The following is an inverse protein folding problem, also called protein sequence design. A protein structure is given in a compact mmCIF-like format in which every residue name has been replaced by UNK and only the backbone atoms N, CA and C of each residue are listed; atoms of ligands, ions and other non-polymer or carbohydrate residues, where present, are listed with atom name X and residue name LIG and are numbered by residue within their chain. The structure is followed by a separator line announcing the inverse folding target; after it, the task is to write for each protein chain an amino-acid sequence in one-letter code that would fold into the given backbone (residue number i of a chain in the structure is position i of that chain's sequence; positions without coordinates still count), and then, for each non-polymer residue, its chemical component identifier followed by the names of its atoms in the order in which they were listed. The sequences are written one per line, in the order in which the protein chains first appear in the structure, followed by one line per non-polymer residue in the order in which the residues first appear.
data_IF_380680668105
#
_entry.id   IF_380680668105
#
_cell.length_a   1.000
_cell.length_b   1.000
_cell.length_c   1.000
_cell.angle_alpha   90.00
_cell.angle_beta   90.00
_cell.angle_gamma   90.00
#
_symmetry.space_group_name_H-M   'P 1'
#
loop_
_entity.id
_entity.type
_entity.pdbx_description
1 polymer ?
#
# COMPACT_ATOMS: atom_id res chain seq x y z
N UNK A 1 -15.10 7.34 -5.32
CA UNK A 1 -16.30 6.48 -5.94
C UNK A 1 -15.62 4.97 -6.06
N UNK A 2 -16.61 3.85 -5.27
CA UNK A 2 -16.17 2.71 -5.18
C UNK A 2 -16.20 2.04 -6.91
N UNK A 3 -14.86 1.07 -6.94
CA UNK A 3 -14.70 0.42 -8.50
C UNK A 3 -14.70 -1.23 -8.35
N UNK A 4 -15.79 -1.77 -8.82
CA UNK A 4 -15.41 -3.09 -8.74
C UNK A 4 -14.17 -3.78 -9.88
N UNK A 5 -13.59 -4.60 -9.12
CA UNK A 5 -12.57 -5.53 -9.66
C UNK A 5 -12.59 -6.92 -9.09
N UNK A 6 -12.22 -7.88 -10.44
CA UNK A 6 -12.18 -9.45 -9.89
C UNK A 6 -11.66 -10.45 -8.85
N UNK A 7 -10.93 -8.97 -8.10
CA UNK A 7 -10.28 -9.59 -6.54
C UNK A 7 -11.14 -9.05 -5.81
N UNK A 8 -11.98 -7.82 -5.85
CA UNK A 8 -12.83 -7.45 -4.61
C UNK A 8 -13.53 -5.63 -5.48
N UNK A 9 -13.33 -5.04 -4.51
CA UNK A 9 -13.00 -3.28 -4.86
C UNK A 9 -12.30 -2.43 -4.96
N UNK A 10 -12.33 -1.83 -5.04
CA UNK A 10 -11.47 -0.20 -4.58
C UNK A 10 -12.33 0.99 -4.84
N UNK A 11 -12.19 1.76 -3.68
CA UNK A 11 -12.24 3.30 -3.39
C UNK A 11 -11.11 4.40 -3.27
N UNK A 12 -11.65 5.27 -4.16
CA UNK A 12 -10.30 6.54 -4.03
C UNK A 12 -11.20 6.92 -2.70
N UNK A 13 -10.37 7.34 -1.29
CA UNK A 13 -10.09 8.34 -0.09
C UNK A 13 -9.66 9.38 -0.50
N UNK A 14 -8.62 9.69 -1.26
CA UNK A 14 -8.00 10.76 -1.04
C UNK A 14 -7.10 10.71 -2.53
N UNK A 15 -7.35 11.86 -3.20
CA UNK A 15 -6.51 12.22 -4.66
C UNK A 15 -6.08 13.24 -4.58
N UNK A 16 -4.81 13.75 -4.43
CA UNK A 16 -3.72 14.79 -4.56
C UNK A 16 -2.47 14.74 -5.55
N UNK A 17 -2.04 15.59 -6.30
CA UNK A 17 -1.00 15.59 -6.86
C UNK A 17 0.01 14.48 -6.48
N UNK A 18 0.59 14.52 -5.25
CA UNK A 18 1.68 14.02 -4.37
C UNK A 18 1.24 12.87 -3.60
N UNK A 19 0.07 12.39 -3.21
CA UNK A 19 -0.56 11.17 -2.80
C UNK A 19 -2.14 10.72 -3.29
N UNK A 20 -1.81 9.63 -2.92
CA UNK A 20 -3.20 8.96 -3.40
C UNK A 20 -3.72 8.00 -2.42
N UNK A 21 -4.53 7.69 -1.62
CA UNK A 21 -4.86 6.65 -0.74
C UNK A 21 -6.23 6.11 -1.53
N UNK A 22 -6.22 5.00 -1.37
CA UNK A 22 -7.45 4.35 -1.79
C UNK A 22 -7.64 2.87 -0.91
N UNK A 23 -8.92 2.63 -0.24
CA UNK A 23 -9.44 1.86 0.43
C UNK A 23 -9.71 0.42 -0.64
N UNK A 24 -8.98 -0.76 -0.39
CA UNK A 24 -9.24 -1.67 -1.44
C UNK A 24 -9.67 -3.01 -0.09
N UNK A 25 -10.85 -3.82 -0.83
CA UNK A 25 -11.72 -4.62 -0.29
C UNK A 25 -10.99 -5.89 -1.00
N UNK A 26 -10.46 -7.32 -0.38
CA UNK A 26 -10.03 -7.72 -1.43
C UNK A 26 -10.41 -9.64 -1.20
N UNK A 27 -11.58 -10.04 -1.87
CA UNK A 27 -12.21 -11.37 -1.41
C UNK A 27 -11.16 -12.51 -0.77
N UNK A 28 -11.48 -13.92 -0.28
CA UNK A 28 -10.62 -14.85 -0.12
C UNK A 28 -10.16 -15.33 -1.67
N UNK A 29 -9.04 -15.66 -1.73
CA UNK A 29 -8.33 -16.88 -2.48
C UNK A 29 -8.39 -16.02 -4.22
N UNK A 30 -7.81 -14.81 -3.43
CA UNK A 30 -7.70 -13.43 -5.12
C UNK A 30 -6.22 -13.16 -5.27
N UNK A 31 -5.98 -12.45 -6.14
CA UNK A 31 -5.10 -11.78 -6.17
C UNK A 31 -5.02 -11.08 -7.72
N UNK A 32 -4.03 -9.70 -7.09
CA UNK A 32 -4.63 -8.90 -8.22
C UNK A 32 -3.01 -8.76 -9.57
N UNK A 33 -3.12 -7.73 -10.49
CA UNK A 33 -2.29 -8.42 -11.92
C UNK A 33 -0.63 -8.23 -11.14
N UNK A 34 0.29 -8.43 -11.71
CA UNK A 34 1.30 -8.03 -11.22
C UNK A 34 1.57 -7.55 -12.07
N UNK A 35 2.30 -5.90 -11.55
CA UNK A 35 2.74 -4.73 -11.97
C UNK A 35 3.28 -4.04 -11.42
N UNK A 36 4.00 -2.65 -12.06
CA UNK A 36 4.55 -1.61 -11.18
C UNK A 36 4.29 -0.34 -11.55
N UNK A 37 5.03 1.08 -10.43
CA UNK A 37 4.70 2.05 -10.84
C UNK A 37 5.60 2.65 -11.50
N UNK A 38 6.22 3.33 -11.97
CA UNK A 38 7.76 3.94 -12.80
C UNK A 38 8.02 5.18 -11.47
N UNK A 39 7.06 6.04 -11.25
CA UNK A 39 7.95 6.94 -10.45
C UNK A 39 7.45 7.30 -8.87
N UNK A 40 6.38 6.59 -8.40
CA UNK A 40 5.89 6.78 -6.98
C UNK A 40 5.70 5.25 -6.29
N UNK A 41 6.02 5.42 -5.03
CA UNK A 41 6.03 4.86 -3.84
C UNK A 41 4.58 3.98 -3.66
N UNK A 42 4.16 2.89 -3.26
CA UNK A 42 2.76 1.87 -3.03
C UNK A 42 3.50 1.46 -1.33
N UNK A 43 3.03 2.25 -0.14
CA UNK A 43 2.91 1.28 0.75
C UNK A 43 1.58 0.31 1.02
N UNK A 44 1.56 -0.85 1.26
CA UNK A 44 0.24 -1.42 1.99
C UNK A 44 0.21 -1.30 3.20
N UNK A 45 -1.19 -0.93 3.58
CA UNK A 45 -1.34 -1.07 5.11
C UNK A 45 -2.80 -2.10 5.36
N UNK A 46 -2.48 -3.22 5.86
CA UNK A 46 -3.67 -3.65 6.49
C UNK A 46 -4.20 -3.49 7.53
N UNK A 47 -5.54 -3.28 6.96
CA UNK A 47 -6.68 -2.73 8.45
C UNK A 47 -7.37 -4.25 9.24
N UNK A 48 -7.63 -5.11 8.57
CA UNK A 48 -7.95 -6.45 8.75
C UNK A 48 -7.96 -7.63 7.92
N UNK A 49 -8.36 -8.66 8.89
CA UNK A 49 -7.77 -10.17 7.74
C UNK A 49 -6.11 -10.36 7.60
N UNK A 50 -6.30 -11.16 6.40
CA UNK A 50 -4.75 -11.18 5.85
C UNK A 50 -4.41 -11.01 4.63
N UNK A 51 -3.30 -10.26 3.91
CA UNK A 51 -2.80 -10.11 2.98
C UNK A 51 -1.57 -10.39 2.39
N UNK A 52 -0.56 -11.40 1.62
CA UNK A 52 0.13 -11.21 1.15
C UNK A 52 0.96 -10.68 -0.02
N UNK A 53 1.81 -9.96 -0.02
CA UNK A 53 2.53 -9.23 -0.81
C UNK A 53 3.47 -9.36 -1.43
N UNK A 54 3.68 -9.49 -2.69
CA UNK A 54 5.10 -10.58 -3.21
C UNK A 54 5.76 -9.25 -3.98
N UNK A 55 7.02 -8.89 -3.75
CA UNK A 55 7.84 -7.55 -4.75
C UNK A 55 8.82 -8.41 -5.35
N UNK A 56 8.83 -8.65 -6.41
CA UNK A 56 10.35 -8.95 -7.76
C UNK A 56 11.27 -8.30 -7.39
N UNK A 57 12.21 -8.35 -6.99
CA UNK A 57 13.17 -7.54 -6.20
C UNK A 57 14.83 -7.49 -7.72
N UNK A 58 14.69 -8.08 -8.36
CA UNK A 58 15.67 -8.06 -10.09
C UNK A 58 14.74 -9.06 -10.67
N UNK A 59 15.21 -9.09 -12.32
CA UNK A 59 14.92 -9.53 -12.98
C UNK A 59 14.86 -11.12 -13.25
N UNK A 60 15.61 -11.93 -12.22
CA UNK A 60 15.56 -13.21 -11.94
C UNK A 60 14.47 -13.50 -11.87
N UNK A 61 15.09 -14.21 -10.26
CA UNK A 61 13.54 -14.57 -9.45
C UNK A 61 13.80 -14.38 -7.61
N UNK A 62 14.27 -13.60 -7.85
CA UNK A 62 14.39 -12.84 -6.06
C UNK A 62 13.19 -12.35 -6.38
N UNK A 63 12.28 -12.81 -5.09
CA UNK A 63 10.98 -12.44 -4.75
C UNK A 63 10.87 -12.18 -3.16
N UNK A 64 10.30 -11.16 -2.70
CA UNK A 64 10.12 -10.71 -1.19
C UNK A 64 8.77 -11.23 -0.99
N UNK A 65 8.49 -11.71 0.00
CA UNK A 65 7.14 -12.03 0.16
C UNK A 65 6.57 -11.71 1.64
N UNK A 66 5.92 -10.88 1.53
CA UNK A 66 5.12 -10.18 2.95
C UNK A 66 4.14 -10.59 2.81
N UNK A 67 3.55 -11.27 4.47
CA UNK A 67 2.06 -11.47 4.96
C UNK A 67 1.96 -10.26 6.10
N UNK A 68 0.72 -9.65 5.34
CA UNK A 68 0.22 -8.79 6.57
C UNK A 68 -1.10 -9.48 7.01
N UNK A 69 -0.65 -9.32 8.26
CA UNK A 69 -2.31 -9.19 9.34
C UNK A 69 -2.31 -7.67 9.92
N UNK A 70 -3.79 -7.54 10.74
CA UNK A 70 -4.18 -6.29 11.16
C UNK A 70 -2.49 -5.34 11.69
N UNK A 71 -2.86 -3.92 11.41
CA UNK A 71 -2.01 -2.67 11.31
C UNK A 71 -0.56 -3.17 10.76
N UNK A 72 -0.36 -4.42 10.25
CA UNK A 72 0.99 -4.61 9.47
C UNK A 72 0.80 -3.35 8.03
N UNK A 73 2.28 -3.13 7.73
CA UNK A 73 2.48 -2.48 6.52
C UNK A 73 3.90 -2.75 5.44
N UNK A 74 3.88 -2.74 4.62
CA UNK A 74 5.18 -2.89 3.89
C UNK A 74 4.96 -1.68 2.27
N UNK A 75 6.04 -1.01 2.20
CA UNK A 75 6.10 -0.52 0.83
C UNK A 75 6.58 -1.22 -0.09
N UNK A 76 6.45 -0.99 -1.57
CA UNK A 76 6.91 -0.92 -2.63
C UNK A 76 7.82 0.15 -3.01
N UNK A 77 8.71 0.03 -3.64
CA UNK A 77 9.67 0.95 -4.41
C UNK A 77 9.54 0.96 -5.65
N UNK A 78 9.63 2.28 -6.53
CA UNK A 78 9.14 2.57 -8.10
C UNK A 78 10.41 1.42 -8.64
N UNK A 79 9.68 1.22 -9.71
CA UNK A 79 10.10 0.26 -10.75
C UNK A 79 10.32 -1.37 -10.37
N UNK A 80 9.62 -1.55 -9.22
CA UNK A 80 9.44 -3.37 -8.49
C UNK A 80 7.95 -3.43 -9.09
N UNK A 81 8.29 -4.54 -9.81
CA UNK A 81 7.26 -5.45 -9.99
C UNK A 81 6.37 -6.45 -9.17
N UNK A 82 5.04 -5.79 -8.77
CA UNK A 82 4.19 -6.40 -7.30
C UNK A 82 3.04 -7.20 -8.01
N UNK A 83 2.31 -7.88 -6.77
CA UNK A 83 1.13 -8.04 -6.73
C UNK A 83 0.80 -8.51 -5.63
N UNK A 84 -0.43 -8.49 -4.91
CA UNK A 84 -0.71 -8.83 -3.73
C UNK A 84 -2.11 -10.24 -3.82
N UNK A 85 -1.95 -10.95 -3.12
CA UNK A 85 -2.69 -12.23 -2.96
C UNK A 85 -3.41 -12.61 -1.27
N UNK A 86 -4.58 -13.23 -1.60
CA UNK A 86 -5.66 -13.46 -0.25
C UNK A 86 -5.66 -15.20 -0.46
N UNK A 87 -5.43 -15.65 1.09
CA UNK A 87 -6.14 -17.23 0.70
C UNK A 87 -7.40 -17.45 1.31
N UNK A 88 -7.43 -18.03 2.54
CA UNK A 88 -8.52 -18.39 3.67
C UNK A 88 -9.41 -16.61 3.85
N UNK A 89 -9.13 -16.00 4.29
CA UNK A 89 -9.25 -14.48 4.80
C UNK A 89 -9.27 -13.54 3.60
N UNK A 90 -10.39 -12.85 3.85
CA UNK A 90 -10.53 -11.43 2.82
C UNK A 90 -9.68 -10.38 3.37
N UNK A 91 -9.51 -9.47 3.26
CA UNK A 91 -8.37 -8.35 3.72
C UNK A 91 -9.17 -7.10 3.17
N UNK A 92 -8.92 -5.90 3.91
CA UNK A 92 -9.27 -4.77 4.09
C UNK A 92 -7.90 -4.27 3.99
N UNK A 93 -7.48 -3.24 3.11
CA UNK A 93 -5.94 -2.61 2.74
C UNK A 93 -6.41 -1.05 2.51
N UNK A 94 -5.57 -0.36 3.11
CA UNK A 94 -5.28 0.81 2.91
C UNK A 94 -4.36 0.69 1.40
N UNK A 95 -4.15 1.52 0.08
CA UNK A 95 -3.04 1.15 -0.76
C UNK A 95 -2.63 3.33 -0.88
N UNK A 96 -1.31 3.20 -0.27
CA UNK A 96 -0.89 4.95 -0.35
C UNK A 96 0.44 4.51 -1.21
N UNK A 97 -0.47 5.72 -2.60
CA UNK A 97 0.67 6.66 -3.34
C UNK A 97 1.10 7.21 -2.83
N UNK A 98 2.60 7.39 -3.11
CA UNK A 98 3.08 8.84 -2.39
C UNK A 98 4.51 9.08 -3.43
N UNK A 99 5.27 10.07 -3.50
CA UNK A 99 6.49 10.12 -3.55
C UNK A 99 7.48 10.84 -2.44
N UNK A 100 8.50 10.29 -3.09
CA UNK A 100 9.77 10.04 -2.10
C UNK A 100 9.58 11.22 -1.60
N UNK A 101 9.23 11.08 -0.15
CA UNK A 101 9.09 12.17 1.29
C UNK A 101 10.10 12.69 1.52
N UNK A 102 10.58 13.79 1.74
CA UNK A 102 11.31 14.52 2.85
C UNK A 102 11.17 14.52 4.57
N UNK A 103 12.00 13.92 4.80
CA UNK A 103 12.15 13.54 5.75
C UNK A 103 12.60 14.84 7.48
N UNK A 104 13.04 15.70 6.74
CA UNK A 104 13.56 16.83 7.42
C UNK A 104 13.24 18.29 7.34
N UNK A 105 11.90 18.00 6.27
CA UNK A 105 11.12 19.57 6.36
C UNK A 105 10.74 20.18 6.99
N UNK A 106 11.23 20.85 8.28
CA UNK A 106 10.40 20.83 9.36
C UNK A 106 11.21 22.55 9.96
N UNK A 107 11.03 23.29 9.32
CA UNK A 107 11.40 24.63 10.78
C UNK A 107 10.53 25.21 11.99
N UNK A 108 11.09 25.12 13.01
CA UNK A 108 10.21 24.96 14.25
C UNK A 108 10.55 26.70 15.08
N UNK A 109 9.52 27.49 14.70
CA UNK A 109 9.78 29.23 16.09
C UNK A 109 9.53 28.96 17.42
N UNK A 110 9.29 27.51 17.67
CA UNK A 110 8.68 27.60 19.39
C UNK A 110 8.90 25.71 19.22
N UNK A 111 9.30 25.69 21.16
CA UNK A 111 8.53 24.20 21.18
C UNK A 111 7.64 23.86 21.57
N UNK A 112 6.94 22.81 21.08
CA UNK A 112 5.40 22.36 21.59
C UNK A 112 5.35 22.24 23.43
N UNK A 113 4.35 22.06 23.57
CA UNK A 113 4.61 21.44 25.05
C UNK A 113 2.40 21.97 25.53
N UNK A 114 2.52 21.78 27.06
CA UNK A 114 1.27 21.80 27.18
C UNK A 114 0.71 23.06 27.23
N UNK A 115 -0.51 22.72 26.83
CA UNK A 115 -1.74 23.94 26.70
C UNK A 115 -2.26 24.31 28.41
N UNK A 116 -1.49 25.39 28.50
CA UNK A 116 -2.33 25.88 29.96
C UNK A 116 -3.30 26.51 29.94
#
# INVERSE_FOLDING_TARGET
MKQGKVWGSTEALLVTPMIEVHRISVRPSMKCSIHKHEHKWNMVYCMSGEITIHVQKNDYDLTDVTTLMQYGYTSVKPGEYHWFETRHRDAEVLEIYYLEPISSDIIRKTVGGIVE
#
